data_IF_220678608632
#
_entry.id   IF_220678608632
#
_cell.length_a   1.000
_cell.length_b   1.000
_cell.length_c   1.000
_cell.angle_alpha   90.00
_cell.angle_beta   90.00
_cell.angle_gamma   90.00
#
_symmetry.space_group_name_H-M   'P 1'
#
loop_
_entity.id
_entity.type
_entity.pdbx_description
1 polymer ?
#
# COMPACT_ATOMS: atom_id res chain seq x y z
N UNK A 1 -16.84 -18.23 3.54
CA UNK A 1 -17.69 -17.27 3.89
C UNK A 1 -18.17 -16.99 2.10
N UNK A 2 -18.59 -16.28 1.34
CA UNK A 2 -18.46 -15.86 -0.16
C UNK A 2 -18.01 -14.57 0.19
N UNK A 3 -16.95 -14.49 -0.25
CA UNK A 3 -15.91 -13.19 0.10
C UNK A 3 -16.67 -11.90 -0.35
N UNK A 4 -16.68 -10.91 0.09
CA UNK A 4 -17.52 -9.46 -0.49
C UNK A 4 -16.93 -9.07 -1.17
N UNK A 5 -16.83 -9.42 -2.65
CA UNK A 5 -15.79 -8.64 -3.59
C UNK A 5 -16.65 -6.56 -3.15
N UNK A 6 -15.38 -6.36 -3.32
CA UNK A 6 -15.12 -4.83 -2.78
C UNK A 6 -14.80 -3.97 -3.91
N UNK A 7 -15.36 -2.86 -3.76
CA UNK A 7 -15.09 -2.21 -5.33
C UNK A 7 -13.97 -0.72 -4.61
N UNK A 8 -12.54 -0.50 -5.47
CA UNK A 8 -11.65 0.01 -5.45
C UNK A 8 -11.53 1.28 -6.69
N UNK A 9 -11.08 2.61 -6.20
CA UNK A 9 -10.70 3.35 -6.62
C UNK A 9 -9.13 4.06 -7.06
N UNK A 10 -8.15 3.83 -8.02
CA UNK A 10 -7.10 4.02 -7.40
C UNK A 10 -7.03 5.17 -8.56
N UNK A 11 -6.16 6.46 -7.68
CA UNK A 11 -6.19 7.57 -8.40
C UNK A 11 -4.53 7.88 -8.42
N UNK A 12 -4.11 7.96 -9.29
CA UNK A 12 -2.74 7.59 -9.83
C UNK A 12 -1.71 6.56 -10.54
N UNK A 13 -1.61 6.22 -11.46
CA UNK A 13 -1.31 5.38 -11.81
C UNK A 13 0.24 5.13 -12.26
N UNK A 14 1.18 5.51 -11.31
CA UNK A 14 2.39 5.92 -11.01
C UNK A 14 2.95 4.08 -10.66
N UNK A 15 4.16 3.23 -10.43
CA UNK A 15 4.69 2.20 -9.66
C UNK A 15 4.00 1.38 -8.93
N UNK A 16 3.90 2.98 -7.65
CA UNK A 16 3.13 2.20 -6.32
C UNK A 16 1.65 1.86 -6.33
N UNK A 17 0.80 2.95 -7.23
CA UNK A 17 -0.57 2.82 -7.70
C UNK A 17 -1.07 1.83 -8.60
N UNK A 18 -0.45 1.81 -9.55
CA UNK A 18 -0.40 0.85 -10.48
C UNK A 18 0.00 -0.88 -10.23
N UNK A 19 0.88 -0.98 -9.34
CA UNK A 19 1.26 -2.38 -8.19
C UNK A 19 -0.06 -2.70 -7.34
N UNK A 20 -0.84 -1.69 -6.94
CA UNK A 20 -1.78 -1.94 -5.68
C UNK A 20 -3.20 -2.36 -6.99
N UNK A 21 -3.17 -1.41 -7.72
CA UNK A 21 -4.71 -2.02 -8.31
C UNK A 21 -4.65 -3.03 -9.11
N UNK A 22 -3.30 -3.84 -9.72
CA UNK A 22 -2.59 -5.14 -10.34
C UNK A 22 -3.47 -5.86 -9.06
N UNK A 23 -2.83 -6.09 -7.60
CA UNK A 23 -2.93 -7.09 -7.02
C UNK A 23 -4.26 -6.87 -6.56
N UNK A 24 -4.72 -5.54 -6.01
CA UNK A 24 -6.30 -5.35 -5.69
C UNK A 24 -7.45 -6.42 -6.80
N UNK A 25 -7.18 -6.24 -8.30
CA UNK A 25 -7.96 -6.55 -9.33
C UNK A 25 -8.01 -8.64 -9.06
N UNK A 26 -6.28 -9.08 -9.13
CA UNK A 26 -5.88 -10.12 -9.04
C UNK A 26 -6.98 -11.18 -7.62
N UNK A 27 -7.11 -10.29 -6.29
CA UNK A 27 -7.96 -10.94 -5.79
C UNK A 27 -9.64 -10.77 -5.91
N UNK A 28 -10.03 -10.50 -6.59
CA UNK A 28 -10.79 -10.42 -7.53
C UNK A 28 -11.90 -9.41 -7.03
N UNK A 29 -10.84 -8.03 -6.61
CA UNK A 29 -12.46 -7.00 -6.42
C UNK A 29 -12.27 -6.23 -7.39
N UNK A 30 -13.39 -6.05 -7.92
CA UNK A 30 -13.89 -4.49 -8.70
C UNK A 30 -12.94 -3.26 -8.57
N UNK A 31 -11.98 -3.01 -9.20
CA UNK A 31 -11.29 -1.98 -9.56
C UNK A 31 -11.13 -0.76 -10.54
N UNK A 32 -11.32 0.24 -10.25
CA UNK A 32 -10.92 1.54 -11.38
C UNK A 32 -9.35 2.19 -10.90
N UNK A 33 -9.22 1.92 -12.44
CA UNK A 33 -7.48 2.87 -12.10
C UNK A 33 -7.77 4.27 -13.05
N UNK A 34 -7.15 5.48 -12.53
CA UNK A 34 -7.39 7.12 -13.11
C UNK A 34 -6.41 7.65 -12.93
N UNK A 35 -5.34 8.18 -13.87
CA UNK A 35 -4.36 8.68 -13.79
C UNK A 35 -4.81 9.62 -15.29
N UNK A 36 -3.90 11.25 -15.08
CA UNK A 36 -3.75 12.28 -16.52
C UNK A 36 -3.07 11.19 -17.47
N UNK A 37 -1.83 10.78 -17.54
CA UNK A 37 -1.10 10.21 -18.19
C UNK A 37 -2.22 8.87 -18.94
N UNK A 38 -2.06 8.86 -20.40
CA UNK A 38 -2.73 8.60 -21.22
C UNK A 38 -2.41 7.02 -21.41
N UNK A 39 -0.74 6.97 -22.02
CA UNK A 39 -0.11 5.97 -21.56
C UNK A 39 -0.02 4.83 -20.11
N UNK A 40 -0.32 5.58 -19.13
CA UNK A 40 -0.29 4.71 -17.91
C UNK A 40 -1.70 4.05 -17.79
N UNK A 41 -2.92 4.99 -18.38
CA UNK A 41 -3.97 4.22 -18.22
C UNK A 41 -4.07 3.14 -19.47
N UNK A 42 -3.55 3.22 -20.52
CA UNK A 42 -3.87 2.22 -21.43
C UNK A 42 -3.25 1.20 -21.08
N UNK A 43 -1.96 1.04 -20.57
CA UNK A 43 -1.47 0.12 -19.90
C UNK A 43 -2.07 -1.00 -18.56
N UNK A 44 -3.03 0.00 -18.50
CA UNK A 44 -3.77 -1.15 -17.53
C UNK A 44 -5.37 -1.17 -17.65
N UNK A 45 -5.73 -1.04 -18.66
CA UNK A 45 -6.84 -1.41 -19.44
C UNK A 45 -6.94 -2.74 -19.63
N UNK A 46 -5.73 -3.76 -19.90
CA UNK A 46 -6.62 -4.83 -20.01
C UNK A 46 -6.40 -5.52 -18.66
N UNK A 47 -6.05 -5.20 -17.86
CA UNK A 47 -5.71 -5.17 -16.50
C UNK A 47 -7.11 -5.25 -15.07
N UNK A 48 -7.40 -4.04 -15.27
CA UNK A 48 -8.35 -3.57 -14.57
C UNK A 48 -10.08 -3.94 -14.94
N UNK A 49 -10.83 -3.72 -13.93
CA UNK A 49 -12.29 -3.68 -14.45
C UNK A 49 -12.71 -2.37 -15.52
N UNK A 50 -11.80 -1.34 -15.16
CA UNK A 50 -12.25 0.15 -16.00
C UNK A 50 -10.85 0.95 -15.50
N UNK A 51 -10.25 1.50 -16.65
CA UNK A 51 -8.98 2.42 -16.61
C UNK A 51 -9.31 3.51 -17.57
N UNK A 52 -9.52 4.73 -16.81
CA UNK A 52 -9.49 5.61 -17.51
C UNK A 52 -8.79 7.08 -16.97
N UNK A 53 -8.90 7.88 -18.46
CA UNK A 53 -8.20 9.54 -18.09
C UNK A 53 -8.77 10.36 -17.34
N UNK A 54 -8.49 10.89 -15.91
CA UNK A 54 -9.16 11.45 -15.03
C UNK A 54 -8.42 12.67 -14.75
N UNK A 55 -8.40 13.92 -14.22
CA UNK A 55 -8.07 14.84 -13.26
C UNK A 55 -8.71 14.49 -11.92
N UNK A 56 -7.99 14.20 -10.99
CA UNK A 56 -8.35 14.18 -10.06
C UNK A 56 -8.52 15.31 -8.85
N UNK A 57 -7.64 16.63 -9.46
CA UNK A 57 -8.18 17.51 -8.65
C UNK A 57 -9.52 18.64 -8.89
N UNK A 58 -10.41 17.66 -10.12
CA UNK A 58 -11.35 17.92 -11.04
C UNK A 58 -12.71 16.96 -10.04
N UNK A 59 -13.23 17.87 -8.81
CA UNK A 59 -14.46 17.59 -7.74
C UNK A 59 -15.27 16.64 -9.27
N UNK A 60 -16.21 17.46 -10.15
CA UNK A 60 -17.26 17.45 -11.05
C UNK A 60 -16.48 16.20 -11.67
N UNK A 61 -15.53 16.33 -12.82
CA UNK A 61 -14.99 15.54 -13.41
C UNK A 61 -14.96 14.11 -12.28
N UNK A 62 -14.45 13.49 -11.17
CA UNK A 62 -14.74 12.38 -10.38
C UNK A 62 -15.92 12.10 -10.57
N UNK A 63 -17.15 13.11 -9.91
CA UNK A 63 -18.85 12.68 -9.54
C UNK A 63 -18.64 12.52 -11.17
N UNK A 64 -18.64 12.98 -12.26
CA UNK A 64 -18.70 12.17 -13.32
C UNK A 64 -18.53 10.71 -13.75
N UNK A 65 -17.28 10.69 -13.48
CA UNK A 65 -16.58 8.91 -13.60
C UNK A 65 -17.10 7.86 -12.23
N UNK A 66 -17.96 8.43 -11.68
CA UNK A 66 -18.37 7.79 -10.55
C UNK A 66 -17.65 7.30 -9.08
N UNK A 67 -16.31 8.19 -9.00
CA UNK A 67 -15.82 7.50 -8.19
C UNK A 67 -16.49 7.54 -6.59
N UNK A 68 -17.04 8.26 -6.61
CA UNK A 68 -18.45 8.17 -5.31
C UNK A 68 -18.83 6.98 -4.69
N UNK A 69 -18.82 5.99 -5.85
CA UNK A 69 -19.35 5.19 -5.70
C UNK A 69 -18.91 3.43 -5.68
N UNK A 70 -17.33 3.73 -5.02
CA UNK A 70 -16.17 2.81 -4.94
C UNK A 70 -16.13 3.04 -3.37
N UNK A 71 -16.01 1.26 -2.37
CA UNK A 71 -16.07 1.53 -1.22
C UNK A 71 -14.78 1.93 -0.51
N UNK A 72 -13.82 1.92 -1.73
CA UNK A 72 -12.47 2.62 -1.26
C UNK A 72 -11.69 3.03 -2.08
N UNK A 73 -11.03 3.96 -1.85
CA UNK A 73 -10.08 5.00 -2.40
C UNK A 73 -8.54 5.44 -1.82
N UNK A 74 -8.08 5.12 -2.85
CA UNK A 74 -6.74 5.37 -3.00
C UNK A 74 -5.95 6.34 -3.97
N UNK A 75 -5.65 7.26 -2.89
CA UNK A 75 -4.45 8.52 -3.48
C UNK A 75 -3.22 8.33 -3.60
N UNK A 76 -3.24 7.71 -4.97
CA UNK A 76 -1.42 7.35 -5.15
C UNK A 76 -0.54 8.37 -6.41
N UNK A 77 -0.92 9.79 -5.94
CA UNK A 77 -0.26 10.97 -6.66
C UNK A 77 1.02 11.09 -5.84
N UNK A 78 1.93 10.63 -6.36
CA UNK A 78 3.53 10.94 -5.01
C UNK A 78 3.98 12.30 -5.67
N UNK A 79 4.35 12.73 -6.75
CA UNK A 79 4.93 13.81 -7.84
C UNK A 79 4.35 15.35 -7.33
N UNK A 80 3.15 15.17 -7.27
CA UNK A 80 2.34 16.85 -7.02
C UNK A 80 1.60 16.44 -5.87
N UNK A 81 2.44 16.62 -4.89
CA UNK A 81 1.38 17.21 -3.61
C UNK A 81 0.39 17.80 -3.44
N UNK A 82 0.37 18.90 -4.48
CA UNK A 82 -0.57 19.95 -4.69
C UNK A 82 -2.19 18.97 -5.27
N UNK A 83 -1.92 18.10 -6.21
CA UNK A 83 -2.94 17.38 -6.82
C UNK A 83 -3.14 16.37 -5.67
N UNK A 84 -2.34 15.77 -4.66
CA UNK A 84 -2.57 14.30 -3.77
C UNK A 84 -3.36 14.83 -2.66
N UNK A 85 -3.60 16.63 -2.55
CA UNK A 85 -3.45 17.13 -2.04
C UNK A 85 -5.26 17.36 -1.76
N UNK A 86 -5.69 17.99 -3.29
CA UNK A 86 -6.98 17.81 -3.47
C UNK A 86 -7.81 17.02 -3.52
N UNK A 87 -6.87 15.67 -4.20
CA UNK A 87 -7.63 14.50 -4.82
C UNK A 87 -8.43 13.96 -3.29
N UNK A 88 -7.74 13.45 -2.35
CA UNK A 88 -7.90 13.27 -1.01
C UNK A 88 -9.40 14.47 -0.46
N UNK A 89 -8.78 15.48 -0.63
CA UNK A 89 -9.72 16.27 -0.36
C UNK A 89 -11.15 16.41 -0.95
N UNK A 90 -11.35 15.98 -2.68
CA UNK A 90 -12.69 15.47 -3.18
C UNK A 90 -13.00 14.21 -3.13
N UNK A 91 -12.47 13.56 -2.68
CA UNK A 91 -12.87 12.04 -2.46
C UNK A 91 -13.59 12.06 -0.62
N UNK A 92 -13.15 13.21 -0.28
CA UNK A 92 -13.90 13.55 1.12
C UNK A 92 -14.98 14.13 0.94
N UNK A 93 -14.75 15.30 0.36
CA UNK A 93 -16.44 15.70 -0.17
C UNK A 93 -17.29 14.96 -1.37
N UNK A 94 -17.18 14.09 -2.10
CA UNK A 94 -17.85 12.82 -2.43
C UNK A 94 -18.22 12.17 -1.42
N UNK A 95 -18.02 12.04 -0.22
CA UNK A 95 -18.60 11.12 0.56
C UNK A 95 -17.92 9.89 0.37
N UNK A 96 -16.64 9.22 -0.06
CA UNK A 96 -15.94 8.62 -0.21
C UNK A 96 -15.84 7.50 1.21
N UNK A 97 -16.45 6.34 1.29
CA UNK A 97 -16.04 5.87 2.87
C UNK A 97 -15.12 5.48 3.59
N UNK A 98 -14.26 5.52 2.79
CA UNK A 98 -12.58 4.77 3.14
C UNK A 98 -11.66 5.58 2.02
N UNK A 99 -10.95 6.25 2.64
CA UNK A 99 -9.73 6.99 2.15
C UNK A 99 -8.19 6.79 2.86
N UNK A 100 -7.63 6.10 1.60
CA UNK A 100 -6.20 5.82 1.90
C UNK A 100 -5.38 7.31 0.52
N UNK A 101 -4.00 7.29 1.36
CA UNK A 101 -3.22 8.24 1.10
C UNK A 101 -1.68 8.22 0.63
N UNK A 102 -1.14 8.40 0.04
CA UNK A 102 0.41 8.33 -0.25
C UNK A 102 0.66 9.07 0.00
N UNK A 103 1.66 9.62 1.29
CA UNK A 103 2.57 10.83 1.19
C UNK A 103 4.23 10.23 1.01
N UNK A 104 4.22 11.88 0.11
CA UNK A 104 5.94 11.70 -0.02
C UNK A 104 6.83 12.08 0.84
N UNK A 105 6.70 12.39 2.42
CA UNK A 105 7.14 13.09 3.32
C UNK A 105 6.12 13.49 4.69
N UNK A 106 6.89 13.37 5.59
CA UNK A 106 6.08 13.61 6.88
C UNK A 106 5.29 15.10 7.09
N UNK A 107 5.49 15.70 6.66
CA UNK A 107 4.93 17.24 6.32
C UNK A 107 3.29 16.83 5.65
N UNK A 108 3.82 16.33 4.23
CA UNK A 108 2.57 15.84 3.22
C UNK A 108 1.82 14.64 4.29
N UNK A 109 2.22 13.56 5.19
CA UNK A 109 1.41 12.90 5.57
C UNK A 109 0.52 13.85 6.96
N UNK A 110 1.16 14.10 7.28
CA UNK A 110 0.21 15.39 8.42
C UNK A 110 -1.15 15.83 7.98
N UNK A 111 -0.58 16.85 6.54
CA UNK A 111 -1.53 17.19 5.95
C UNK A 111 -2.63 16.67 5.57
N UNK A 112 -2.52 15.30 4.88
CA UNK A 112 -3.00 14.04 4.43
C UNK A 112 -4.25 13.69 5.39
N UNK A 113 -3.53 13.49 6.40
CA UNK A 113 -4.43 12.94 7.45
C UNK A 113 -5.36 14.14 8.37
N UNK A 114 -5.18 15.43 8.15
CA UNK A 114 -5.95 16.45 8.72
C UNK A 114 -7.07 16.41 7.51
N UNK A 115 -6.80 16.11 6.38
CA UNK A 115 -7.94 16.61 5.21
C UNK A 115 -8.61 15.18 5.94
N UNK A 116 -8.60 14.40 5.94
CA UNK A 116 -9.41 13.35 6.79
C UNK A 116 -8.74 11.89 5.93
N UNK A 117 -8.19 11.47 5.17
CA UNK A 117 -7.80 10.47 4.97
C UNK A 117 -7.47 8.97 6.31
N UNK A 118 -8.29 8.28 6.26
CA UNK A 118 -8.64 7.10 6.76
C UNK A 118 -7.24 6.98 7.30
N UNK A 119 -6.54 6.28 6.31
CA UNK A 119 -4.67 6.31 6.42
C UNK A 119 -4.10 6.59 4.86
N UNK A 120 -2.94 6.98 5.84
CA UNK A 120 -1.73 7.99 5.32
C UNK A 120 -0.26 6.95 5.19
N UNK A 121 -0.01 6.80 4.15
CA UNK A 121 1.12 5.96 4.10
C UNK A 121 2.59 6.62 2.97
N UNK A 122 3.49 5.80 3.66
CA UNK A 122 5.04 6.39 3.17
C UNK A 122 5.56 5.34 3.11
N UNK A 123 5.11 4.22 1.65
CA UNK A 123 6.02 3.78 1.05
C UNK A 123 7.27 3.85 0.72
N UNK A 124 7.65 4.71 0.19
CA UNK A 124 9.49 4.43 0.45
C UNK A 124 10.29 4.62 1.55
N UNK A 125 9.66 5.20 2.78
CA UNK A 125 10.32 4.99 3.90
C UNK A 125 10.19 3.43 4.55
N UNK A 126 8.97 3.13 4.22
CA UNK A 126 8.46 1.84 4.83
C UNK A 126 9.63 0.58 4.43
N UNK A 127 9.37 0.81 2.85
CA UNK A 127 9.98 -0.40 1.95
C UNK A 127 11.78 0.51 2.05
N UNK A 128 12.28 1.29 2.04
CA UNK A 128 13.71 1.72 2.38
C UNK A 128 14.30 1.11 4.13
N UNK A 129 13.22 1.35 5.25
CA UNK A 129 13.68 0.58 6.66
C UNK A 129 14.20 -0.88 6.51
N UNK A 130 13.08 -1.34 5.84
CA UNK A 130 12.63 -3.56 5.32
C UNK A 130 13.84 -3.43 4.68
N UNK A 131 14.29 -2.88 3.47
CA UNK A 131 15.84 -3.35 2.56
C UNK A 131 16.88 -2.94 3.53
N UNK A 132 16.70 -2.02 4.60
CA UNK A 132 17.92 -1.51 5.12
C UNK A 132 18.38 -2.58 6.27
N UNK A 133 17.46 -3.49 6.92
CA UNK A 133 17.13 -4.63 7.83
C UNK A 133 17.97 -5.39 7.21
N UNK A 134 17.16 -5.45 5.91
CA UNK A 134 18.17 -7.07 5.33
C UNK A 134 19.44 -7.11 4.68
N UNK A 135 19.84 -5.74 3.97
CA UNK A 135 21.21 -5.85 3.82
C UNK A 135 22.19 -5.60 5.36
N UNK A 136 21.55 -4.96 6.37
CA UNK A 136 22.18 -5.00 7.36
C UNK A 136 22.63 -6.79 7.97
N UNK A 137 21.52 -7.48 7.70
CA UNK A 137 22.12 -8.84 8.47
C UNK A 137 21.58 -9.61 7.26
N UNK A 138 22.65 -10.43 6.23
CA UNK A 138 22.72 -10.98 5.10
C UNK A 138 21.71 -12.77 5.40
N UNK A 139 21.71 -12.78 7.10
CA UNK A 139 20.94 -13.90 6.99
C UNK A 139 19.46 -13.67 6.75
N UNK A 140 18.74 -12.83 7.49
CA UNK A 140 17.75 -12.44 7.12
C UNK A 140 17.07 -12.57 5.62
N UNK A 141 16.19 -13.16 5.42
CA UNK A 141 15.48 -13.28 4.37
C UNK A 141 14.68 -12.44 3.87
N UNK A 142 13.55 -12.14 4.68
CA UNK A 142 12.46 -11.31 5.23
C UNK A 142 11.58 -11.19 6.90
N UNK A 143 11.75 -10.18 6.79
CA UNK A 143 10.69 -9.32 7.95
C UNK A 143 9.65 -8.42 8.10
N UNK A 144 8.50 -8.62 8.86
CA UNK A 144 7.68 -7.92 9.07
C UNK A 144 7.61 -7.47 10.60
N UNK A 145 7.60 -6.22 10.69
CA UNK A 145 7.17 -5.60 12.01
C UNK A 145 5.74 -5.63 12.49
N UNK A 146 5.61 -6.16 13.47
CA UNK A 146 4.23 -6.28 13.92
C UNK A 146 3.97 -4.63 15.05
N UNK A 147 5.21 -4.05 15.34
CA UNK A 147 5.21 -3.16 15.82
C UNK A 147 5.32 -3.03 17.35
N UNK A 148 5.64 -2.24 18.05
CA UNK A 148 6.00 -2.54 19.72
C UNK A 148 7.51 -3.25 20.33
N UNK A 149 7.82 -2.89 18.91
CA UNK A 149 9.30 -3.75 18.79
C UNK A 149 9.47 -4.92 18.60
N UNK A 150 7.99 -5.82 18.45
CA UNK A 150 8.05 -7.29 17.75
C UNK A 150 8.32 -7.40 16.17
N UNK A 151 8.73 -8.32 15.82
CA UNK A 151 8.81 -8.22 14.14
C UNK A 151 8.82 -10.38 14.04
N UNK A 152 8.65 -10.95 13.37
CA UNK A 152 8.51 -11.88 12.71
C UNK A 152 9.60 -11.58 11.49
N UNK A 153 11.06 -12.26 11.57
CA UNK A 153 11.59 -12.80 10.75
C UNK A 153 11.75 -13.98 9.97
N UNK A 154 12.21 -13.93 8.74
CA UNK A 154 12.83 -15.12 8.20
C UNK A 154 13.83 -15.07 8.01
N UNK A 155 14.99 -16.32 8.34
CA UNK A 155 16.00 -16.54 8.53
C UNK A 155 16.89 -17.57 8.20
N UNK A 156 17.76 -17.81 6.90
CA UNK A 156 18.56 -18.88 6.47
C UNK A 156 19.19 -19.09 7.74
N UNK A 157 19.05 -20.34 8.63
CA UNK A 157 19.71 -21.03 9.28
C UNK A 157 21.35 -21.26 8.96
N UNK A 158 22.23 -20.89 9.68
CA UNK A 158 23.47 -20.78 9.46
C UNK A 158 24.27 -22.50 9.56
N UNK A 159 24.46 -22.98 8.34
CA UNK A 159 25.38 -24.49 8.57
C UNK A 159 26.00 -24.75 9.65
N UNK A 160 26.55 -24.18 10.43
CA UNK A 160 27.02 -24.58 12.10
C UNK A 160 26.03 -24.85 12.82
N UNK A 161 24.75 -24.70 12.29
CA UNK A 161 23.25 -24.87 13.39
C UNK A 161 22.55 -26.09 12.79
N UNK A 162 22.53 -26.70 11.02
CA UNK A 162 22.45 -27.86 10.54
C UNK A 162 22.37 -29.21 11.55
N UNK A 163 21.34 -29.58 11.35
CA UNK A 163 21.24 -30.91 11.90
C UNK A 163 21.62 -30.83 14.05
N UNK A 164 21.44 -29.82 14.22
CA UNK A 164 21.31 -29.57 15.71
C UNK A 164 20.02 -29.26 15.96
N UNK A 165 19.08 -30.19 17.15
CA UNK A 165 17.87 -30.24 17.43
C UNK A 165 17.63 -28.84 17.79
N UNK A 166 16.67 -28.06 17.64
CA UNK A 166 15.98 -26.66 17.92
C UNK A 166 16.03 -26.38 19.47
N UNK A 167 15.51 -27.60 20.44
CA UNK A 167 15.56 -27.71 21.63
C UNK A 167 17.11 -27.66 22.32
N UNK A 168 18.21 -27.63 21.66
CA UNK A 168 19.07 -27.59 21.55
C UNK A 168 20.02 -25.81 21.63
N UNK A 169 19.18 -25.17 20.51
CA UNK A 169 19.30 -23.74 20.18
C UNK A 169 18.67 -22.83 21.16
N UNK A 170 19.77 -22.32 21.88
CA UNK A 170 18.92 -21.24 23.13
C UNK A 170 18.40 -20.51 22.66
N UNK A 171 17.28 -20.74 22.08
CA UNK A 171 16.13 -20.10 21.36
C UNK A 171 15.32 -20.05 22.19
N UNK A 172 14.74 -19.07 22.78
CA UNK A 172 13.47 -19.17 24.19
C UNK A 172 13.54 -17.88 25.14
N UNK A 173 13.32 -17.78 26.16
CA UNK A 173 12.91 -16.70 27.29
C UNK A 173 13.89 -15.56 27.58
N UNK A 174 15.24 -16.00 26.84
CA UNK A 174 16.59 -15.23 27.49
C UNK A 174 16.69 -14.40 26.68
N UNK A 175 16.33 -14.38 25.33
CA UNK A 175 16.21 -13.44 24.14
C UNK A 175 15.24 -12.90 23.53
N UNK A 176 13.84 -13.43 24.29
CA UNK A 176 12.50 -12.90 23.34
C UNK A 176 12.17 -13.04 22.49
N UNK A 177 12.90 -14.49 21.71
CA UNK A 177 13.01 -15.14 20.69
C UNK A 177 11.70 -16.32 20.83
N UNK A 178 10.98 -16.81 20.03
CA UNK A 178 10.09 -17.31 19.69
C UNK A 178 9.99 -17.81 18.21
N UNK A 179 9.77 -19.34 17.82
CA UNK A 179 10.32 -20.17 16.66
C UNK A 179 8.66 -20.43 16.85
N UNK A 180 8.23 -19.90 15.14
CA UNK A 180 7.07 -19.85 14.78
C UNK A 180 6.42 -21.45 13.51
N UNK A 181 7.79 -21.71 13.23
CA UNK A 181 7.97 -23.09 12.31
C UNK A 181 8.77 -22.70 11.82
#
# INVERSE_FOLDING_TARGET
MPKETRSFAVLGLGGFGSTVALELARFGNRVIGADLDERKVSRMVPHLHSAIILDATDEAAMREAGIDRYDVALVAIGRDIKASILATMNLRLLGVGTIWSKASDRTHHRILSKLGADRVILPEQEMGRHSAQMLHNPAVQDYVSLGNGFSVVNIIVPEKLDGEAVSALAIGSENDIRLLG
#
